data_IF_765004485235
#
_entry.id   IF_765004485235
#
_cell.length_a   1.000
_cell.length_b   1.000
_cell.length_c   1.000
_cell.angle_alpha   90.00
_cell.angle_beta   90.00
_cell.angle_gamma   90.00
#
_symmetry.space_group_name_H-M   'P 1'
#
loop_
_entity.id
_entity.type
_entity.pdbx_description
1 polymer ?
#
# COMPACT_ATOMS: atom_id res chain seq x y z
N UNK A 1 1.84 16.28 10.83
CA UNK A 1 1.03 15.37 9.86
C UNK A 1 1.08 16.20 8.19
N UNK A 2 2.35 15.62 7.93
CA UNK A 2 2.33 16.08 6.69
C UNK A 2 2.06 15.05 5.10
N UNK A 3 0.74 14.50 5.26
CA UNK A 3 0.29 13.79 4.22
C UNK A 3 0.37 14.15 2.86
N UNK A 4 1.42 13.95 1.80
CA UNK A 4 0.72 14.58 0.76
C UNK A 4 0.49 13.53 -0.16
N UNK A 5 -0.80 14.02 -0.66
CA UNK A 5 -1.55 13.38 -1.70
C UNK A 5 -0.63 13.13 -3.60
N UNK A 6 -0.99 11.97 -3.66
CA UNK A 6 -0.16 11.54 -4.84
C UNK A 6 -1.23 11.16 -5.84
N UNK A 7 -2.09 10.32 -5.96
CA UNK A 7 -2.91 10.14 -6.73
C UNK A 7 -3.96 9.07 -6.60
N UNK A 8 -4.70 8.86 -7.14
CA UNK A 8 -5.99 8.05 -7.45
C UNK A 8 -6.14 7.60 -8.40
N UNK A 9 -6.51 6.37 -8.54
CA UNK A 9 -6.73 5.17 -9.62
C UNK A 9 -7.10 5.97 -10.87
N UNK A 10 -6.88 6.07 -12.26
CA UNK A 10 -8.02 7.03 -13.36
C UNK A 10 -8.68 5.95 -13.99
N UNK A 11 -8.51 4.80 -13.96
CA UNK A 11 -9.62 3.86 -14.60
C UNK A 11 -11.67 3.48 -13.17
N UNK A 12 -11.73 4.19 -12.77
CA UNK A 12 -12.00 4.28 -11.42
C UNK A 12 -13.78 4.63 -11.65
N UNK A 13 -14.64 3.56 -12.82
CA UNK A 13 -16.22 3.79 -12.68
C UNK A 13 -16.65 3.45 -11.43
N UNK A 14 -16.74 4.96 -10.69
CA UNK A 14 -17.40 5.26 -9.36
C UNK A 14 -17.42 4.47 -8.07
N UNK A 15 -17.19 3.30 -7.86
CA UNK A 15 -17.01 2.18 -6.95
C UNK A 15 -15.87 2.24 -6.01
N UNK A 16 -14.74 1.84 -6.44
CA UNK A 16 -13.38 1.74 -6.05
C UNK A 16 -12.27 2.31 -6.40
N UNK A 17 -11.64 3.03 -6.05
CA UNK A 17 -10.52 3.83 -5.72
C UNK A 17 -9.51 3.72 -5.42
N UNK A 18 -8.13 3.01 -5.33
CA UNK A 18 -6.96 2.75 -4.99
C UNK A 18 -6.59 4.04 -5.02
N UNK A 19 -5.66 4.32 -3.81
CA UNK A 19 -5.22 6.01 -3.44
C UNK A 19 -4.42 6.04 -2.75
N UNK A 20 -3.39 6.59 -3.10
CA UNK A 20 -1.72 6.79 -2.88
C UNK A 20 -1.71 8.29 -2.21
N UNK A 21 -0.95 8.11 -1.30
CA UNK A 21 0.01 9.43 -0.31
C UNK A 21 1.25 9.15 0.23
N UNK A 22 1.74 9.67 0.12
CA UNK A 22 2.95 9.95 1.50
C UNK A 22 3.01 10.49 2.66
N UNK A 23 3.39 10.42 3.71
CA UNK A 23 3.37 10.87 5.17
C UNK A 23 4.89 11.25 5.34
N UNK A 24 5.32 12.26 4.80
CA UNK A 24 6.40 12.87 5.03
C UNK A 24 6.75 13.15 6.55
N UNK A 25 6.47 12.49 7.37
CA UNK A 25 6.40 13.10 9.37
C UNK A 25 7.03 11.70 9.19
N UNK A 26 6.06 10.97 8.94
CA UNK A 26 6.58 9.29 9.40
C UNK A 26 7.50 9.01 8.30
N UNK A 27 7.98 9.17 7.27
CA UNK A 27 8.60 8.57 5.99
C UNK A 27 7.88 7.48 6.04
N UNK A 28 6.21 7.57 5.60
CA UNK A 28 5.87 6.24 4.98
C UNK A 28 5.00 6.32 4.03
N UNK A 29 4.93 5.10 3.35
CA UNK A 29 3.79 5.47 2.39
C UNK A 29 2.42 4.64 2.65
N UNK A 30 1.42 5.66 2.51
CA UNK A 30 0.15 5.43 2.88
C UNK A 30 -0.68 4.86 2.08
N UNK A 31 -1.11 3.57 1.47
CA UNK A 31 -1.96 2.98 0.57
C UNK A 31 -3.33 2.59 0.80
N UNK A 32 -4.29 2.77 0.27
CA UNK A 32 -5.78 2.55 -0.19
C UNK A 32 -5.80 1.21 -1.05
N UNK A 33 -6.55 0.54 -1.13
CA UNK A 33 -6.53 -0.19 -1.97
C UNK A 33 -7.79 -1.32 -1.64
N UNK A 34 -8.37 -2.34 -2.60
CA UNK A 34 -8.88 -3.27 -2.67
C UNK A 34 -8.92 -4.70 -1.02
N UNK A 35 -9.46 -5.27 -0.61
CA UNK A 35 -9.47 -6.47 0.32
C UNK A 35 -9.08 -7.27 -0.13
N UNK A 36 -8.13 -8.41 -0.03
CA UNK A 36 -8.52 -9.77 -0.24
C UNK A 36 -8.96 -10.71 -0.70
N UNK A 37 -9.16 -11.58 -1.38
CA UNK A 37 -10.17 -13.01 -0.79
C UNK A 37 -9.48 -13.74 0.19
N UNK A 38 -10.34 -14.19 0.83
CA UNK A 38 -9.67 -15.61 2.04
C UNK A 38 -9.37 -16.29 1.48
N UNK A 39 -8.86 -16.70 0.15
CA UNK A 39 -7.82 -17.77 -0.14
C UNK A 39 -6.62 -16.92 -0.17
N UNK A 40 -6.62 -15.73 -1.10
CA UNK A 40 -5.33 -14.77 -1.12
C UNK A 40 -4.75 -14.66 -0.35
N UNK A 41 -5.55 -14.15 1.05
CA UNK A 41 -5.24 -13.72 2.41
C UNK A 41 -4.31 -14.88 3.03
N UNK A 42 -4.84 -15.94 2.68
CA UNK A 42 -4.08 -17.06 3.23
C UNK A 42 -3.44 -17.87 3.10
N UNK A 43 -2.51 -17.54 1.95
CA UNK A 43 -1.65 -17.51 0.74
C UNK A 43 -0.57 -16.52 1.17
N UNK A 44 -0.91 -15.36 1.17
CA UNK A 44 0.02 -14.23 2.03
C UNK A 44 0.09 -14.77 3.79
N UNK A 45 -0.34 -15.02 3.93
CA UNK A 45 0.13 -15.70 6.04
C UNK A 45 0.54 -16.63 5.40
N UNK A 46 0.59 -17.22 4.58
CA UNK A 46 1.10 -18.85 4.73
C UNK A 46 3.21 -18.87 4.17
N UNK A 47 3.10 -17.64 3.97
CA UNK A 47 4.95 -16.95 3.43
C UNK A 47 5.42 -17.17 5.19
N UNK A 48 6.40 -18.03 4.87
CA UNK A 48 7.62 -18.13 5.75
C UNK A 48 8.72 -18.12 5.26
N UNK A 49 9.45 -16.79 6.56
CA UNK A 49 10.39 -16.25 6.33
C UNK A 49 11.26 -16.15 7.81
N UNK A 50 12.66 -16.91 7.38
CA UNK A 50 13.34 -17.23 8.78
C UNK A 50 13.83 -16.35 9.73
N UNK A 51 13.49 -16.18 10.95
CA UNK A 51 13.29 -15.48 12.46
C UNK A 51 11.72 -14.77 12.38
N UNK A 52 10.43 -14.91 11.24
CA UNK A 52 9.48 -14.51 11.69
C UNK A 52 8.59 -15.79 11.94
N UNK A 53 7.53 -14.97 12.76
CA UNK A 53 6.08 -16.06 12.91
C UNK A 53 5.32 -16.20 11.59
N UNK A 54 4.80 -17.43 11.21
CA UNK A 54 3.67 -17.78 10.23
C UNK A 54 2.39 -17.07 10.62
N UNK A 55 1.92 -16.48 9.88
CA UNK A 55 0.57 -16.11 9.15
C UNK A 55 1.13 -14.14 9.09
N UNK A 56 -0.74 -13.82 9.19
CA UNK A 56 -0.39 -11.95 9.57
C UNK A 56 -0.83 -11.46 10.83
N UNK A 57 0.63 -10.55 11.37
CA UNK A 57 0.18 -9.74 12.60
C UNK A 57 -0.72 -9.08 12.95
N UNK A 58 -1.36 -9.25 14.47
CA UNK A 58 -2.43 -8.01 14.47
C UNK A 58 -2.18 -6.73 14.66
N UNK A 59 -2.97 -5.98 13.66
CA UNK A 59 -2.61 -4.46 13.18
C UNK A 59 -1.56 -4.78 12.08
N UNK A 60 -1.46 -5.54 11.32
CA UNK A 60 -1.06 -5.80 9.80
C UNK A 60 -2.44 -6.21 9.27
N UNK A 61 -2.46 -5.56 7.56
CA UNK A 61 -3.26 -6.29 6.68
C UNK A 61 -2.84 -6.03 4.91
N UNK A 62 -3.76 -7.12 4.52
CA UNK A 62 -3.12 -7.65 3.27
C UNK A 62 -4.02 -6.72 2.60
N UNK A 63 -3.81 -5.67 1.46
CA UNK A 63 -4.44 -4.96 0.53
C UNK A 63 -3.97 -5.09 -0.46
N UNK A 64 -4.95 -5.10 -1.99
CA UNK A 64 -4.52 -5.23 -3.32
C UNK A 64 -4.88 -4.00 -3.98
N UNK A 65 -3.88 -3.44 -4.55
CA UNK A 65 -3.51 -2.42 -5.66
C UNK A 65 -3.27 -3.12 -6.76
N UNK A 66 -3.95 -2.19 -7.58
CA UNK A 66 -3.46 -2.55 -9.32
C UNK A 66 -2.46 -2.35 -10.05
N UNK A 67 -1.81 -2.90 -11.04
CA UNK A 67 -0.80 -2.67 -11.66
C UNK A 67 -0.62 -1.52 -12.05
N UNK A 68 -1.84 -0.86 -12.49
CA UNK A 68 -2.02 0.51 -13.16
C UNK A 68 -1.36 1.28 -12.17
N UNK A 69 -1.75 2.03 -11.10
CA UNK A 69 -1.33 2.46 -9.89
C UNK A 69 0.25 2.70 -9.47
N UNK A 70 0.71 2.00 -10.24
CA UNK A 70 2.51 1.81 -9.95
C UNK A 70 2.83 2.95 -10.33
N UNK A 71 2.76 4.05 -11.18
CA UNK A 71 3.35 5.17 -11.59
C UNK A 71 3.36 5.69 -10.08
N UNK A 72 2.00 5.86 -9.59
CA UNK A 72 1.69 6.58 -8.45
C UNK A 72 2.36 6.06 -7.15
N UNK A 73 2.10 5.17 -7.10
CA UNK A 73 3.60 4.67 -6.21
C UNK A 73 4.59 5.13 -5.97
N UNK A 74 5.09 4.91 -7.45
CA UNK A 74 6.77 5.12 -7.98
C UNK A 74 7.07 6.86 -7.46
N UNK A 75 6.07 8.02 -7.55
CA UNK A 75 6.10 8.88 -7.36
C UNK A 75 5.81 9.22 -6.11
N UNK A 76 4.76 8.40 -5.38
CA UNK A 76 5.43 8.05 -3.76
C UNK A 76 6.68 7.97 -2.89
N UNK A 77 7.53 7.00 -3.17
CA UNK A 77 8.46 7.09 -3.20
C UNK A 77 9.50 8.21 -3.24
N UNK A 78 9.20 8.58 -4.53
CA UNK A 78 10.41 9.97 -5.18
C UNK A 78 10.08 10.79 -4.31
N UNK A 79 8.42 11.12 -3.69
CA UNK A 79 8.34 12.13 -2.95
C UNK A 79 9.27 12.05 -1.23
N UNK A 80 9.28 10.30 -0.98
CA UNK A 80 9.59 10.12 0.63
C UNK A 80 10.88 10.98 0.09
N UNK A 81 11.91 10.14 -0.87
CA UNK A 81 13.25 10.10 -1.01
C UNK A 81 13.42 11.62 -1.09
N UNK A 82 12.77 12.26 -1.32
CA UNK A 82 13.08 13.89 -1.62
C UNK A 82 13.34 14.48 0.24
N UNK A 83 12.58 14.04 0.29
CA UNK A 83 12.67 14.49 2.02
C UNK A 83 12.90 13.47 3.36
N UNK A 84 13.64 12.80 2.62
CA UNK A 84 14.76 11.63 3.58
C UNK A 84 16.10 12.53 3.79
N UNK A 85 16.22 13.05 5.18
CA UNK A 85 17.44 14.15 5.40
C UNK A 85 18.95 13.12 6.33
#
# INVERSE_FOLDING_TARGET
MALVFVGIDPDTGDMHSPTVWADVEHQELVLQGWKPSPELEAECAATELPGHAKGIPEGEAVIRIPARALHMIREACDVLDAHVQ
#
